data_IF_356363823521
#
_entry.id   IF_356363823521
#
_cell.length_a   1.000
_cell.length_b   1.000
_cell.length_c   1.000
_cell.angle_alpha   90.00
_cell.angle_beta   90.00
_cell.angle_gamma   90.00
#
_symmetry.space_group_name_H-M   'P 1'
#
loop_
_entity.id
_entity.type
_entity.pdbx_description
1 polymer ?
#
# COMPACT_ATOMS: atom_id res chain seq x y z
N UNK A 1 13.05 -11.63 8.24
CA UNK A 1 11.44 -10.60 7.26
C UNK A 1 10.67 -9.96 8.37
N UNK A 2 11.04 -8.34 8.07
CA UNK A 2 10.13 -7.90 9.10
C UNK A 2 8.77 -7.45 8.47
N UNK A 3 7.74 -7.92 9.01
CA UNK A 3 6.48 -7.90 8.75
C UNK A 3 5.55 -6.98 9.63
N UNK A 4 4.11 -6.49 8.77
CA UNK A 4 3.57 -5.21 9.04
C UNK A 4 2.87 -5.82 10.62
N UNK A 5 3.13 -4.94 11.50
CA UNK A 5 2.70 -4.96 12.48
C UNK A 5 1.35 -5.03 12.62
N UNK A 6 0.73 -6.69 13.30
CA UNK A 6 -0.85 -6.91 13.58
C UNK A 6 -1.34 -6.08 15.05
N UNK A 7 -1.52 -4.71 15.23
CA UNK A 7 -2.15 -4.02 16.49
C UNK A 7 -2.88 -3.20 15.93
N UNK A 8 -4.07 -3.38 16.52
CA UNK A 8 -5.41 -2.92 16.03
C UNK A 8 -5.15 -0.90 16.52
N UNK A 9 -4.30 -0.66 17.64
CA UNK A 9 -3.78 0.74 17.84
C UNK A 9 -3.49 1.58 16.83
N UNK A 10 -2.63 0.93 16.04
CA UNK A 10 -1.90 1.29 14.58
C UNK A 10 -2.50 1.04 13.11
N UNK A 11 -3.53 0.36 12.95
CA UNK A 11 -4.43 -0.03 12.19
C UNK A 11 -5.47 0.89 11.83
N UNK A 12 -6.11 1.01 12.73
CA UNK A 12 -7.50 1.92 13.15
C UNK A 12 -6.92 3.65 12.68
N UNK A 13 -7.14 4.24 11.84
CA UNK A 13 -7.08 5.89 11.74
C UNK A 13 -7.95 6.99 12.43
N UNK A 14 -7.51 6.95 13.69
CA UNK A 14 -8.20 7.70 14.88
C UNK A 14 -8.56 9.35 14.25
N UNK A 15 -9.42 9.87 15.12
CA UNK A 15 -9.82 11.44 15.45
C UNK A 15 -10.41 11.87 13.82
N UNK A 16 -10.58 11.18 12.83
CA UNK A 16 -11.63 11.52 12.07
C UNK A 16 -12.91 11.22 12.73
N UNK A 17 -13.56 12.16 11.70
CA UNK A 17 -15.34 12.27 12.21
C UNK A 17 -16.33 10.34 12.17
N UNK A 18 -15.62 9.73 11.18
CA UNK A 18 -16.17 8.19 10.57
C UNK A 18 -14.58 7.56 11.24
N UNK A 19 -15.00 6.00 11.00
CA UNK A 19 -13.46 5.40 11.33
C UNK A 19 -13.11 4.35 10.88
N UNK A 20 -11.88 4.22 10.24
CA UNK A 20 -11.41 3.51 8.80
C UNK A 20 -10.13 2.82 9.86
N UNK A 21 -10.24 1.18 9.46
CA UNK A 21 -9.33 0.45 9.38
C UNK A 21 -8.63 -0.12 8.19
N UNK A 22 -7.27 0.22 8.27
CA UNK A 22 -6.04 0.16 6.99
C UNK A 22 -5.49 -1.33 7.37
N UNK A 23 -5.52 -1.92 6.91
CA UNK A 23 -4.52 -3.28 6.70
C UNK A 23 -4.60 -3.79 7.88
N UNK A 24 -6.31 -3.99 8.72
CA UNK A 24 -6.68 -4.49 9.72
C UNK A 24 -7.62 -5.57 9.47
N UNK A 25 -7.77 -6.70 9.03
CA UNK A 25 -9.08 -7.49 8.54
C UNK A 25 -9.13 -8.35 9.61
N UNK A 26 -8.59 -8.41 10.65
CA UNK A 26 -8.23 -9.27 11.85
C UNK A 26 -9.25 -8.56 12.92
N UNK A 27 -9.64 -7.17 13.05
CA UNK A 27 -9.81 -6.30 13.94
C UNK A 27 -11.24 -5.70 13.35
N UNK A 28 -12.32 -5.73 14.51
CA UNK A 28 -13.21 -5.31 14.37
C UNK A 28 -13.44 -3.59 15.33
N UNK A 29 -13.97 -2.19 14.81
CA UNK A 29 -14.08 -1.62 15.89
C UNK A 29 -15.90 -0.95 15.74
N UNK A 30 -16.16 -1.02 16.87
CA UNK A 30 -17.73 -0.46 16.22
C UNK A 30 -18.13 0.72 15.55
N UNK A 31 -19.05 0.39 15.20
CA UNK A 31 -19.40 1.14 13.70
C UNK A 31 -18.61 1.39 12.35
N UNK A 32 -17.49 0.32 12.64
CA UNK A 32 -16.69 0.90 12.07
C UNK A 32 -17.01 -0.38 10.42
N UNK A 33 -17.45 0.09 9.27
CA UNK A 33 -17.74 -0.43 8.05
C UNK A 33 -16.66 -0.47 6.81
N UNK A 34 -15.86 0.60 6.88
CA UNK A 34 -14.92 0.71 5.52
C UNK A 34 -12.98 0.48 5.98
N UNK A 35 -13.26 -0.74 5.43
CA UNK A 35 -11.58 -1.22 5.71
C UNK A 35 -10.98 -0.40 4.37
N UNK A 36 -9.75 -0.46 4.26
CA UNK A 36 -8.83 -0.09 3.45
C UNK A 36 -7.66 -0.66 3.16
N UNK A 37 -6.98 -1.25 2.13
CA UNK A 37 -6.55 -2.28 1.50
C UNK A 37 -4.81 -1.33 0.98
N UNK A 38 -3.96 -1.45 1.52
CA UNK A 38 -2.61 -0.24 0.63
C UNK A 38 -2.38 -1.37 -0.47
N UNK A 39 -2.16 -2.67 0.13
CA UNK A 39 -1.19 -3.70 -1.05
C UNK A 39 -1.55 -5.28 -1.08
N UNK A 40 -1.28 -5.64 -1.66
CA UNK A 40 -1.61 -7.66 -1.57
C UNK A 40 -0.14 -8.27 -1.60
N UNK A 41 0.41 -7.96 -0.06
CA UNK A 41 1.10 -8.76 0.73
C UNK A 41 0.45 -9.51 1.40
N UNK A 42 0.76 -10.75 2.05
CA UNK A 42 0.30 -11.87 3.02
C UNK A 42 0.10 -10.81 4.52
N UNK A 43 1.22 -10.54 5.26
CA UNK A 43 0.83 -9.66 6.09
C UNK A 43 -0.18 -8.66 6.26
N UNK A 44 -0.36 -7.74 5.25
CA UNK A 44 -1.58 -6.62 5.25
C UNK A 44 -2.72 -7.42 4.50
N UNK A 45 -2.78 -8.13 3.99
CA UNK A 45 -3.91 -9.12 3.88
C UNK A 45 -4.59 -10.15 4.69
N UNK A 46 -4.04 -10.11 6.25
CA UNK A 46 -4.46 -11.30 7.16
C UNK A 46 -5.48 -10.95 7.79
N UNK A 47 -6.43 -12.12 7.71
CA UNK A 47 -8.04 -11.61 7.77
C UNK A 47 -8.62 -11.58 6.78
N UNK A 48 -8.32 -10.95 5.10
CA UNK A 48 -9.57 -11.01 4.37
C UNK A 48 -9.01 -13.30 3.68
N UNK A 49 -10.16 -13.18 3.34
CA UNK A 49 -10.41 -14.14 2.76
C UNK A 49 -11.94 -14.42 2.35
N UNK A 50 -12.27 -16.04 1.43
CA UNK A 50 -14.03 -15.68 0.99
C UNK A 50 -15.45 -15.33 1.81
N UNK A 51 -14.95 -15.71 2.85
CA UNK A 51 -15.97 -15.48 4.04
C UNK A 51 -16.02 -14.19 4.77
N UNK A 52 -15.08 -13.26 4.46
CA UNK A 52 -14.81 -11.80 4.87
C UNK A 52 -16.31 -11.38 4.52
N UNK A 53 -16.90 -11.03 6.29
CA UNK A 53 -17.82 -9.97 6.02
C UNK A 53 -18.63 -8.73 7.44
N UNK A 54 -17.03 -8.12 7.30
CA UNK A 54 -16.82 -7.25 8.24
C UNK A 54 -17.14 -5.70 7.52
N UNK A 55 -17.07 -5.55 6.51
CA UNK A 55 -17.76 -4.14 5.95
C UNK A 55 -17.04 -4.68 4.17
N UNK A 56 -16.84 -3.25 3.78
CA UNK A 56 -16.55 -2.76 2.49
C UNK A 56 -14.90 -2.70 2.27
N UNK A 57 -14.28 -3.21 1.46
CA UNK A 57 -12.49 -2.89 0.99
C UNK A 57 -12.62 -1.69 0.31
N UNK A 58 -11.69 -0.77 0.14
CA UNK A 58 -11.49 0.06 -0.55
C UNK A 58 -9.90 -0.12 -0.96
N UNK A 59 -9.58 -0.23 -2.08
CA UNK A 59 -8.32 -0.49 -2.87
C UNK A 59 -8.24 -0.09 -4.13
N UNK A 60 -7.05 -0.32 -4.40
CA UNK A 60 -6.65 0.28 -5.96
C UNK A 60 -6.78 -0.72 -6.79
N UNK A 61 -7.48 -0.44 -8.15
CA UNK A 61 -7.78 -1.24 -8.94
C UNK A 61 -6.70 -2.85 -9.02
N UNK A 62 -5.69 -2.93 -9.06
CA UNK A 62 -4.69 -4.14 -9.17
C UNK A 62 -5.28 -4.89 -8.26
N UNK A 63 -4.75 -4.60 -6.75
CA UNK A 63 -5.58 -4.79 -5.59
C UNK A 63 -6.58 -5.81 -5.15
N UNK A 64 -7.58 -5.05 -5.74
CA UNK A 64 -8.98 -4.72 -5.93
C UNK A 64 -9.33 -6.67 -6.60
N UNK A 65 -8.33 -6.66 -8.12
CA UNK A 65 -8.53 -7.92 -9.15
C UNK A 65 -7.68 -9.18 -8.22
N UNK A 66 -6.60 -8.95 -7.58
CA UNK A 66 -5.99 -9.91 -6.71
C UNK A 66 -7.30 -10.67 -5.95
N UNK A 67 -7.52 -9.26 -4.63
CA UNK A 67 -8.16 -10.09 -3.58
C UNK A 67 -9.52 -10.93 -4.09
N UNK A 68 -9.75 -10.56 -5.04
CA UNK A 68 -11.09 -11.08 -5.46
C UNK A 68 -10.98 -12.94 -6.29
N UNK A 69 -9.88 -12.37 -6.84
CA UNK A 69 -9.37 -13.66 -7.83
C UNK A 69 -8.47 -14.68 -6.69
N UNK A 70 -7.76 -14.15 -6.09
CA UNK A 70 -7.08 -15.33 -5.46
C UNK A 70 -7.34 -15.73 -4.06
N UNK A 71 -7.84 -14.53 -2.88
CA UNK A 71 -8.34 -14.63 -2.06
C UNK A 71 -9.90 -15.19 -1.95
N UNK A 72 -10.64 -15.05 -3.09
CA UNK A 72 -11.99 -15.68 -3.69
C UNK A 72 -12.80 -14.66 -2.45
N UNK A 73 -12.80 -13.12 -2.53
CA UNK A 73 -13.55 -12.00 -1.26
C UNK A 73 -14.92 -11.65 -2.62
N UNK A 74 -16.07 -11.77 -2.06
CA UNK A 74 -17.13 -10.95 -2.94
C UNK A 74 -16.92 -10.02 -3.32
N UNK A 75 -16.77 -10.05 -4.33
CA UNK A 75 -16.60 -8.50 -5.28
C UNK A 75 -17.36 -7.29 -4.92
N UNK A 76 -18.71 -7.69 -4.72
CA UNK A 76 -19.76 -7.02 -4.28
C UNK A 76 -19.31 -5.67 -2.96
N UNK A 77 -18.32 -6.61 -1.80
CA UNK A 77 -17.42 -6.12 -1.11
C UNK A 77 -16.24 -5.24 -1.19
N UNK A 78 -15.40 -5.04 -2.34
CA UNK A 78 -14.42 -4.57 -3.09
C UNK A 78 -15.09 -3.34 -3.99
N UNK A 79 -14.77 -2.14 -3.15
CA UNK A 79 -14.18 -0.87 -4.08
C UNK A 79 -13.54 -0.20 -4.60
N UNK A 80 -12.86 -0.04 -5.63
CA UNK A 80 -12.09 0.19 -6.14
C UNK A 80 -12.18 1.53 -6.02
N UNK A 81 -10.76 2.36 -5.33
CA UNK A 81 -10.53 3.81 -5.87
C UNK A 81 -9.77 4.40 -6.66
N UNK A 82 -10.42 5.38 -7.40
CA UNK A 82 -9.51 5.63 -8.88
C UNK A 82 -8.07 6.17 -8.29
N UNK A 83 -7.22 6.16 -8.55
CA UNK A 83 -5.63 6.67 -8.56
C UNK A 83 -5.15 8.26 -8.56
N UNK A 84 -4.86 9.00 -7.49
CA UNK A 84 -4.74 10.35 -7.94
C UNK A 84 -6.31 10.87 -7.91
N UNK A 85 -7.34 10.04 -7.36
CA UNK A 85 -8.53 10.89 -7.86
C UNK A 85 -9.22 11.31 -6.20
N UNK A 86 -9.52 12.36 -5.67
CA UNK A 86 -10.59 12.39 -4.18
C UNK A 86 -12.21 12.01 -4.39
N UNK A 87 -11.63 10.52 -3.50
CA UNK A 87 -13.16 10.02 -3.57
C UNK A 87 -13.69 10.28 -1.67
N UNK A 88 -15.32 10.69 -1.81
CA UNK A 88 -15.53 10.67 -0.53
C UNK A 88 -16.09 9.30 0.04
N UNK A 89 -15.64 9.11 0.74
CA UNK A 89 -16.03 7.89 1.98
C UNK A 89 -16.57 8.23 3.30
N UNK A 90 -17.49 7.94 3.73
CA UNK A 90 -18.11 8.21 4.93
C UNK A 90 -18.11 9.40 5.21
N UNK A 91 -18.19 10.59 4.67
CA UNK A 91 -17.76 12.04 4.73
C UNK A 91 -16.21 12.57 4.95
N UNK A 92 -15.36 11.84 4.41
CA UNK A 92 -13.99 12.00 4.45
C UNK A 92 -13.80 11.92 2.89
N UNK A 93 -13.03 12.54 2.49
CA UNK A 93 -11.82 12.92 1.31
C UNK A 93 -11.05 11.71 1.41
N UNK A 94 -11.17 11.00 0.72
CA UNK A 94 -9.78 10.08 -0.07
C UNK A 94 -10.01 9.90 -0.86
N UNK A 95 -8.12 10.19 -0.94
CA UNK A 95 -7.18 10.05 -2.25
C UNK A 95 -6.00 8.87 -1.98
N UNK A 96 -6.20 7.53 -2.66
CA UNK A 96 -5.01 7.05 -3.23
C UNK A 96 -3.91 7.43 -3.99
N UNK A 97 -2.55 7.06 -3.61
CA UNK A 97 -1.69 7.82 -4.13
C UNK A 97 -0.52 6.70 -4.46
N UNK A 98 0.40 6.74 -5.21
CA UNK A 98 1.27 5.61 -5.57
C UNK A 98 2.19 5.51 -4.39
N UNK A 99 2.39 4.18 -3.80
CA UNK A 99 3.69 4.08 -2.85
C UNK A 99 5.00 3.47 -3.73
N UNK A 100 4.74 3.05 -4.79
CA UNK A 100 6.20 2.33 -5.26
C UNK A 100 7.08 1.46 -4.15
N UNK A 101 5.66 0.52 -3.98
CA UNK A 101 6.34 -0.42 -3.38
C UNK A 101 5.90 -1.52 -4.71
N UNK A 102 4.60 -2.21 -4.79
CA UNK A 102 4.70 -3.29 -5.60
C UNK A 102 3.21 -2.56 -6.49
N UNK A 103 2.71 -3.79 -7.71
CA UNK A 103 1.97 -3.31 -8.12
C UNK A 103 0.83 -3.18 -7.53
N UNK A 104 -0.24 -2.21 -7.37
CA UNK A 104 -1.17 -1.35 -6.97
C UNK A 104 -0.86 -0.93 -5.67
N UNK A 105 0.04 -1.15 -4.91
CA UNK A 105 0.25 -0.39 -4.04
C UNK A 105 0.12 1.01 -3.95
N UNK A 106 -0.53 1.49 -2.65
CA UNK A 106 -0.77 2.95 -2.66
C UNK A 106 -1.32 3.65 -0.81
N UNK A 107 -0.50 4.90 -0.64
CA UNK A 107 -0.75 5.46 -0.13
C UNK A 107 -2.20 5.87 -0.18
N UNK A 108 -2.82 6.72 1.54
CA UNK A 108 -3.93 6.66 1.32
C UNK A 108 -3.96 7.90 2.04
N UNK A 109 -4.54 9.21 1.24
CA UNK A 109 -4.54 10.53 2.38
C UNK A 109 -5.88 10.33 2.75
N UNK A 110 -6.66 10.81 3.69
CA UNK A 110 -7.97 11.02 4.40
C UNK A 110 -7.51 12.58 4.55
N UNK A 111 -8.53 13.13 4.13
CA UNK A 111 -9.35 14.80 4.45
C UNK A 111 -10.27 15.15 4.80
N UNK A 112 -10.40 14.94 6.20
CA UNK A 112 -12.03 15.42 6.97
C UNK A 112 -12.18 16.76 7.08
N UNK A 113 -13.39 17.16 6.47
CA UNK A 113 -13.56 18.58 6.69
C UNK A 113 -14.13 18.96 8.09
N UNK A 114 -15.17 17.67 8.04
CA UNK A 114 -16.00 17.63 9.71
C UNK A 114 -14.94 17.73 10.63
N UNK A 115 -14.50 16.58 10.98
CA UNK A 115 -13.18 17.20 12.18
C UNK A 115 -12.08 17.85 12.06
N UNK A 116 -11.79 18.34 10.55
CA UNK A 116 -10.77 19.42 10.16
C UNK A 116 -9.03 18.69 10.84
N UNK A 117 -9.20 17.71 10.10
CA UNK A 117 -8.00 16.33 10.34
C UNK A 117 -8.09 15.92 8.95
N UNK A 118 -6.20 15.66 8.92
CA UNK A 118 -5.59 15.26 7.77
C UNK A 118 -4.41 14.46 8.12
N UNK A 119 -4.83 12.92 7.40
CA UNK A 119 -4.18 12.20 7.86
C UNK A 119 -3.34 11.15 6.69
N UNK A 120 -2.18 11.25 6.46
CA UNK A 120 -1.65 9.77 5.22
C UNK A 120 -0.94 8.73 5.89
N UNK A 121 -1.42 7.87 5.22
CA UNK A 121 -1.29 6.26 5.73
C UNK A 121 -0.31 5.59 4.69
N UNK A 122 0.87 5.68 4.85
CA UNK A 122 1.34 5.22 3.68
C UNK A 122 1.66 3.55 3.08
N UNK A 123 0.95 2.74 3.95
CA UNK A 123 1.39 1.38 3.63
C UNK A 123 2.70 1.18 3.90
N UNK A 124 3.31 0.27 3.13
CA UNK A 124 4.19 -0.30 2.95
C UNK A 124 4.74 1.11 1.60
N UNK A 125 5.95 1.68 1.34
CA UNK A 125 6.13 2.48 0.63
C UNK A 125 7.68 2.77 0.38
N UNK A 126 8.32 3.07 -1.01
CA UNK A 126 9.60 3.41 -1.22
C UNK A 126 9.90 4.70 -1.58
N UNK A 127 10.45 5.77 -0.59
CA UNK A 127 10.30 7.01 -1.08
C UNK A 127 11.66 7.28 -1.74
N UNK A 128 11.16 6.63 -3.60
CA UNK A 128 11.73 7.19 -4.57
C UNK A 128 11.29 8.39 -5.44
N UNK A 129 11.98 8.66 -6.53
CA UNK A 129 11.95 9.66 -7.43
C UNK A 129 9.85 9.61 -7.67
N UNK A 130 9.41 8.58 -7.85
CA UNK A 130 8.12 8.28 -8.07
C UNK A 130 6.99 9.04 -7.05
N UNK A 131 7.85 8.69 -5.73
CA UNK A 131 6.59 9.55 -4.64
C UNK A 131 7.17 10.62 -4.30
N UNK A 132 8.77 10.96 -4.15
CA UNK A 132 9.38 12.63 -3.71
C UNK A 132 8.68 13.67 -4.63
N UNK A 133 8.87 13.03 -5.76
CA UNK A 133 8.75 14.09 -6.91
C UNK A 133 7.21 13.72 -7.56
N UNK A 134 6.33 13.31 -6.98
CA UNK A 134 4.70 13.25 -7.46
C UNK A 134 3.91 14.45 -7.59
N UNK A 135 3.58 14.68 -8.04
CA UNK A 135 2.44 15.84 -8.55
C UNK A 135 1.42 16.02 -7.81
N UNK A 136 0.78 14.43 -7.66
CA UNK A 136 0.05 14.05 -6.81
C UNK A 136 -0.45 14.28 -5.47
N UNK A 137 1.00 13.90 -4.62
CA UNK A 137 1.18 13.94 -3.26
C UNK A 137 1.76 15.48 -2.90
N UNK A 138 2.70 16.04 -3.66
CA UNK A 138 2.81 17.67 -4.16
C UNK A 138 1.47 18.20 -3.65
N UNK A 139 0.54 18.52 -5.12
CA UNK A 139 -0.57 18.52 -4.30
C UNK A 139 -1.79 18.36 -3.38
N UNK A 140 -1.41 17.11 -2.62
CA UNK A 140 -2.65 16.65 -1.55
C UNK A 140 -1.84 17.51 -0.40
N UNK A 141 -0.72 17.59 -0.66
CA UNK A 141 0.06 18.21 0.83
C UNK A 141 -0.45 19.63 0.89
N UNK A 142 -0.16 20.35 -0.44
CA UNK A 142 -0.72 21.73 -0.68
C UNK A 142 -1.46 22.25 0.02
N UNK A 143 -2.70 21.57 -0.07
CA UNK A 143 -4.23 21.88 0.92
C UNK A 143 -3.99 21.76 2.35
N UNK A 144 -2.81 21.73 2.62
CA UNK A 144 -2.77 22.20 4.32
C UNK A 144 -1.46 21.15 5.43
N UNK A 145 -1.00 21.41 6.44
CA UNK A 145 -0.35 20.21 7.23
C UNK A 145 -1.07 18.83 7.02
N UNK A 146 0.00 17.94 7.32
CA UNK A 146 -1.15 16.77 8.26
C UNK A 146 -0.73 16.45 9.74
N UNK A 147 -2.14 16.54 10.08
CA UNK A 147 -2.32 16.12 11.64
C UNK A 147 -1.55 14.88 11.96
N UNK A 148 -1.16 13.82 11.16
CA UNK A 148 -1.01 12.23 11.72
C UNK A 148 -0.43 12.12 10.28
N UNK A 149 0.66 10.59 10.88
CA UNK A 149 1.81 9.93 9.67
C UNK A 149 1.78 8.65 9.80
N UNK A 150 1.21 7.83 8.98
CA UNK A 150 1.32 6.21 9.55
C UNK A 150 2.57 6.17 8.51
N UNK A 151 3.65 5.75 8.96
CA UNK A 151 4.66 5.62 8.39
C UNK A 151 5.36 4.30 8.34
N UNK A 152 5.47 3.79 7.30
CA UNK A 152 6.82 2.80 6.87
C UNK A 152 7.62 2.60 7.68
N UNK A 153 7.78 2.16 8.73
CA UNK A 153 9.77 2.56 9.30
C UNK A 153 10.56 1.20 8.91
N UNK A 154 10.32 0.19 8.10
CA UNK A 154 11.02 -1.12 7.92
C UNK A 154 12.09 -0.88 7.89
N UNK A 155 12.92 -0.42 7.44
CA UNK A 155 14.36 0.57 7.08
C UNK A 155 14.87 2.17 8.00
N UNK A 156 13.84 2.32 8.69
CA UNK A 156 14.61 4.13 9.48
C UNK A 156 15.43 3.55 10.76
N UNK A 157 16.85 3.23 9.84
CA UNK A 157 17.87 3.32 10.53
C UNK A 157 19.05 3.76 10.13
N UNK A 158 20.09 4.47 9.89
CA UNK A 158 21.31 5.14 9.30
C UNK A 158 22.15 4.09 8.90
N UNK A 159 21.98 2.64 9.41
CA UNK A 159 22.73 1.61 8.76
C UNK A 159 22.20 0.84 7.75
N UNK A 160 20.85 1.35 7.22
CA UNK A 160 20.33 0.37 6.20
C UNK A 160 20.72 1.77 4.56
N UNK A 161 21.86 1.67 4.28
CA UNK A 161 22.27 1.64 2.91
C UNK A 161 22.22 0.76 1.66
N UNK A 162 21.32 1.28 0.87
CA UNK A 162 21.04 -0.22 -0.10
C UNK A 162 21.15 1.25 -2.11
N UNK A 163 21.97 0.49 -2.98
CA UNK A 163 21.78 0.97 -4.17
C UNK A 163 20.42 1.45 -5.02
N UNK A 164 20.11 1.95 -5.66
CA UNK A 164 18.66 2.41 -6.22
C UNK A 164 18.20 0.93 -7.11
N UNK A 165 17.25 1.14 -7.80
CA UNK A 165 16.43 -0.05 -8.52
C UNK A 165 17.20 -0.16 -9.75
N UNK A 166 17.52 1.18 -10.54
CA UNK A 166 18.31 1.40 -11.38
C UNK A 166 19.38 0.74 -11.61
N UNK A 167 20.47 0.38 -10.41
CA UNK A 167 21.72 0.35 -10.21
C UNK A 167 22.00 -1.43 -10.34
N UNK A 168 20.57 -1.75 -9.53
CA UNK A 168 20.56 -2.83 -9.08
C UNK A 168 20.68 -4.10 -10.97
N UNK A 169 19.56 -3.37 -11.43
CA UNK A 169 19.12 -3.81 -12.79
C UNK A 169 20.12 -3.67 -13.71
N UNK A 170 20.87 -2.78 -13.67
CA UNK A 170 22.49 -2.80 -14.30
C UNK A 170 23.40 -3.88 -14.40
N UNK A 171 23.24 -4.44 -12.81
CA UNK A 171 24.35 -5.04 -11.92
C UNK A 171 23.74 -6.78 -12.63
N UNK A 172 22.07 -7.04 -12.83
CA UNK A 172 21.97 -8.25 -13.14
C UNK A 172 22.09 -8.09 -15.17
N UNK A 173 21.94 -7.18 -15.33
CA UNK A 173 21.83 -7.18 -16.85
C UNK A 173 23.41 -7.59 -17.27
N UNK A 174 24.29 -6.82 -16.49
CA UNK A 174 25.81 -6.99 -16.66
C UNK A 174 25.94 -8.73 -16.22
N UNK A 175 25.48 -9.16 -15.31
CA UNK A 175 25.56 -10.49 -14.95
C UNK A 175 25.32 -11.83 -16.16
N UNK A 176 23.88 -11.51 -16.62
CA UNK A 176 23.25 -12.03 -17.43
C UNK A 176 24.01 -12.03 -18.64
N UNK A 177 24.10 -10.99 -18.80
CA UNK A 177 25.51 -10.89 -20.52
C UNK A 177 26.66 -11.43 -20.38
N UNK A 178 27.15 -11.41 -19.55
CA UNK A 178 28.83 -11.88 -18.80
C UNK A 178 28.54 -13.63 -19.30
N UNK A 179 27.28 -14.15 -18.41
CA UNK A 179 27.52 -15.60 -18.64
C UNK A 179 27.03 -15.87 -19.99
N UNK A 180 26.24 -15.33 -20.51
CA UNK A 180 25.60 -15.79 -21.71
C UNK A 180 26.85 -15.26 -22.50
N UNK A 181 27.69 -14.82 -22.80
CA UNK A 181 29.11 -14.75 -23.36
C UNK A 181 30.41 -15.90 -23.43
N UNK A 182 29.55 -16.25 -22.24
CA UNK A 182 30.75 -17.89 -21.79
C UNK A 182 29.98 -18.69 -21.86
N UNK A 183 28.54 -19.07 -21.93
CA UNK A 183 28.01 -20.53 -22.21
C UNK A 183 26.48 -20.25 -22.42
N UNK A 184 26.14 -20.13 -23.84
CA UNK A 184 24.81 -19.97 -24.35
C UNK A 184 23.79 -20.90 -24.30
N UNK A 185 24.18 -22.04 -23.15
CA UNK A 185 23.18 -22.49 -22.41
C UNK A 185 22.65 -23.04 -21.20
N UNK A 186 23.27 -20.75 -20.72
CA UNK A 186 23.02 -21.08 -18.64
C UNK A 186 21.99 -20.75 -18.74
N UNK A 187 21.46 -21.74 -18.08
CA UNK A 187 19.78 -21.50 -16.95
C UNK A 187 19.82 -20.41 -16.16
N UNK A 188 19.18 -19.03 -16.13
CA UNK A 188 18.68 -18.57 -15.24
C UNK A 188 17.66 -18.57 -14.20
N UNK A 189 17.17 -18.65 -13.06
CA UNK A 189 16.48 -18.96 -11.80
C UNK A 189 16.25 -17.86 -11.04
N UNK A 190 15.28 -17.43 -11.53
CA UNK A 190 14.72 -15.97 -10.20
C UNK A 190 13.56 -16.40 -9.81
N UNK A 191 13.87 -16.55 -8.05
CA UNK A 191 13.05 -16.71 -7.18
C UNK A 191 11.96 -15.57 -6.66
N UNK A 192 10.55 -16.02 -6.56
CA UNK A 192 9.97 -15.41 -6.28
C UNK A 192 8.78 -15.81 -4.95
N UNK A 193 8.16 -15.00 -3.81
CA UNK A 193 7.12 -15.41 -3.00
C UNK A 193 6.15 -14.89 -2.32
N UNK A 194 6.21 -13.57 -3.66
CA UNK A 194 5.53 -12.64 -3.05
C UNK A 194 4.92 -11.57 -4.26
N UNK A 195 4.06 -10.88 -4.81
CA UNK A 195 3.97 -9.68 -6.08
C UNK A 195 4.94 -8.32 -5.54
N UNK A 196 6.02 -7.86 -6.31
CA UNK A 196 6.67 -6.80 -5.94
C UNK A 196 8.04 -7.56 -5.67
N UNK A 197 9.41 -6.93 -5.98
CA UNK A 197 10.36 -7.16 -5.62
C UNK A 197 11.59 -5.74 -5.40
#
# INVERSE_FOLDING_TARGET
MVMAAQTSSIKAVRGLSSRFIVDGFNFVEAECKSYFLTHYHGDHTTGLHAGFDLGTIYCSEVTARLVVHDLGVASKLVCVLPLHEWTTVEGVHVMPVDACHCPGAVMFFFDDPTAGRRVLHCGDFRAEECVVESPHLAAALARGPLDELYLDTTYCRPTHTFPDQPAVLRDVEAIVRHELGQERRTLFVVGTYQIGK
#
